data_IF_920234515701
#
_entry.id   IF_920234515701
#
_cell.length_a   1.000
_cell.length_b   1.000
_cell.length_c   1.000
_cell.angle_alpha   90.00
_cell.angle_beta   90.00
_cell.angle_gamma   90.00
#
_symmetry.space_group_name_H-M   'P 1'
#
loop_
_entity.id
_entity.type
_entity.pdbx_description
1 polymer ?
#
# COMPACT_ATOMS: atom_id res chain seq x y z
N UNK A 1 -18.66 4.99 -9.67
CA UNK A 1 -18.21 3.85 -9.20
C UNK A 1 -17.09 3.40 -9.77
N UNK A 2 -15.62 3.43 -9.07
CA UNK A 2 -14.63 2.77 -9.93
C UNK A 2 -14.37 1.30 -10.22
N UNK A 3 -13.48 0.88 -11.27
CA UNK A 3 -13.91 -0.75 -11.21
C UNK A 3 -13.34 -1.39 -10.10
N UNK A 4 -12.20 -1.07 -9.39
CA UNK A 4 -11.58 -1.77 -7.96
C UNK A 4 -12.55 -1.96 -7.04
N UNK A 5 -13.98 -0.90 -7.10
CA UNK A 5 -14.35 -0.67 -5.25
C UNK A 5 -15.52 -1.59 -6.14
N UNK A 6 -16.26 -1.62 -7.45
CA UNK A 6 -17.33 -2.51 -7.72
C UNK A 6 -16.71 -4.03 -7.07
N UNK A 7 -15.43 -4.76 -7.78
CA UNK A 7 -15.21 -5.93 -7.59
C UNK A 7 -14.76 -6.05 -6.38
N UNK A 8 -14.42 -5.03 -5.08
CA UNK A 8 -14.87 -5.48 -3.84
C UNK A 8 -15.58 -5.63 -3.31
N UNK A 9 -17.10 -4.64 -3.44
CA UNK A 9 -18.04 -4.36 -3.23
C UNK A 9 -19.09 -6.08 -4.05
N UNK A 10 -18.36 -6.81 -4.98
CA UNK A 10 -19.04 -7.86 -5.27
C UNK A 10 -18.68 -8.87 -4.75
N UNK A 11 -17.65 -9.01 -3.79
CA UNK A 11 -16.97 -9.78 -3.11
C UNK A 11 -17.64 -9.68 -1.36
N UNK A 12 -18.17 -8.36 -1.48
CA UNK A 12 -19.24 -8.19 -0.05
C UNK A 12 -18.14 -7.50 0.95
N UNK A 13 -17.05 -6.26 0.54
CA UNK A 13 -16.05 -5.38 1.05
C UNK A 13 -15.18 -5.99 1.13
N UNK A 14 -14.36 -4.98 2.23
CA UNK A 14 -12.67 -4.91 1.54
C UNK A 14 -12.01 -5.71 3.07
N UNK A 15 -13.24 -6.08 3.90
CA UNK A 15 -12.41 -6.56 4.97
C UNK A 15 -12.64 -8.38 4.35
N UNK A 16 -13.96 -9.04 3.46
CA UNK A 16 -14.17 -10.09 3.29
C UNK A 16 -13.18 -10.98 2.41
N UNK A 17 -12.91 -9.30 1.09
CA UNK A 17 -11.97 -9.69 0.03
C UNK A 17 -10.37 -10.33 1.26
N UNK A 18 -9.98 -9.70 2.48
CA UNK A 18 -8.61 -10.04 2.92
C UNK A 18 -9.30 -10.97 3.70
N UNK A 19 -10.11 -11.70 4.52
CA UNK A 19 -10.68 -13.14 4.48
C UNK A 19 -10.57 -13.98 3.16
N UNK A 20 -10.92 -13.55 2.43
CA UNK A 20 -10.64 -14.41 1.33
C UNK A 20 -9.14 -15.02 1.21
N UNK A 21 -8.49 -13.92 0.55
CA UNK A 21 -7.65 -13.79 0.54
C UNK A 21 -6.52 -14.33 1.29
N UNK A 22 -6.51 -14.39 2.20
CA UNK A 22 -5.69 -15.33 3.49
C UNK A 22 -6.11 -16.57 3.45
N UNK A 23 -7.09 -17.45 2.82
CA UNK A 23 -7.38 -18.83 2.70
C UNK A 23 -6.35 -19.54 1.69
N UNK A 24 -6.12 -20.76 2.36
CA UNK A 24 -5.49 -21.59 1.84
C UNK A 24 -5.46 -22.04 0.59
N UNK A 25 -4.52 -21.71 -0.33
CA UNK A 25 -5.04 -22.62 -1.79
C UNK A 25 -5.66 -21.44 -2.63
N UNK A 26 -6.21 -20.37 -2.20
CA UNK A 26 -7.33 -19.36 -3.17
C UNK A 26 -6.64 -18.60 -4.29
N UNK A 27 -5.25 -18.92 -4.62
CA UNK A 27 -4.67 -18.92 -6.00
C UNK A 27 -4.51 -19.81 -6.86
N UNK A 28 -5.98 -21.12 -6.44
CA UNK A 28 -5.72 -22.32 -7.48
C UNK A 28 -7.18 -22.18 -7.61
N UNK A 29 -7.91 -21.02 -6.78
CA UNK A 29 -9.13 -21.55 -6.87
C UNK A 29 -9.68 -19.94 -7.67
N UNK A 30 -8.87 -19.31 -7.51
CA UNK A 30 -9.65 -18.40 -8.46
C UNK A 30 -8.52 -17.34 -8.55
N UNK A 31 -8.70 -15.78 -9.38
CA UNK A 31 -7.51 -15.14 -9.92
C UNK A 31 -7.16 -14.37 -8.56
N UNK A 32 -6.40 -14.64 -7.66
CA UNK A 32 -6.39 -14.05 -6.28
C UNK A 32 -5.33 -12.79 -6.61
N UNK A 33 -4.55 -13.01 -7.82
CA UNK A 33 -3.44 -11.84 -8.43
C UNK A 33 -4.33 -10.83 -8.47
N UNK A 34 -5.69 -10.83 -9.29
CA UNK A 34 -6.43 -9.33 -10.01
C UNK A 34 -7.04 -9.04 -8.71
N UNK A 35 -7.35 -9.67 -7.70
CA UNK A 35 -8.20 -9.04 -6.62
C UNK A 35 -6.88 -8.42 -5.65
N UNK A 36 -5.77 -9.15 -5.15
CA UNK A 36 -4.57 -8.15 -5.18
C UNK A 36 -4.40 -6.44 -5.20
N UNK A 37 -4.41 -6.94 -6.46
CA UNK A 37 -4.04 -5.40 -7.74
C UNK A 37 -5.43 -4.87 -7.25
N UNK A 38 -6.68 -4.82 -7.21
CA UNK A 38 -7.68 -4.28 -7.07
C UNK A 38 -7.88 -3.52 -5.42
N UNK A 39 -7.25 -4.41 -4.79
CA UNK A 39 -7.59 -4.10 -3.09
C UNK A 39 -6.07 -3.00 -2.83
N UNK A 40 -5.19 -3.50 -3.56
CA UNK A 40 -4.10 -2.40 -3.43
C UNK A 40 -4.35 -0.82 -4.36
N UNK A 41 -5.05 -0.98 -5.30
CA UNK A 41 -5.68 0.42 -5.80
C UNK A 41 -6.58 1.13 -4.81
N UNK A 42 -7.40 -0.18 -4.28
CA UNK A 42 -8.54 0.59 -3.29
C UNK A 42 -7.54 1.06 -1.99
N UNK A 43 -6.76 0.70 -1.21
CA UNK A 43 -5.48 1.13 -0.49
C UNK A 43 -4.61 2.31 -1.03
N UNK A 44 -4.63 2.71 -1.81
CA UNK A 44 -3.89 3.69 -2.92
C UNK A 44 -4.65 4.76 -2.54
N UNK A 45 -6.17 4.85 -3.30
CA UNK A 45 -7.28 5.82 -3.15
C UNK A 45 -7.24 6.20 -1.89
N UNK A 46 -7.42 5.53 -0.72
CA UNK A 46 -8.17 5.42 0.69
C UNK A 46 -7.58 5.73 1.83
N UNK A 47 -5.87 5.59 1.17
CA UNK A 47 -5.04 6.06 2.16
C UNK A 47 -4.83 5.27 3.54
N UNK A 48 -5.18 3.73 3.46
CA UNK A 48 -5.57 2.63 3.69
C UNK A 48 -3.73 2.04 4.29
N UNK A 49 -2.93 1.38 5.05
CA UNK A 49 -1.99 1.02 5.09
C UNK A 49 -1.94 0.09 5.74
N UNK A 50 -1.48 -1.29 5.41
CA UNK A 50 -1.01 -2.63 5.72
C UNK A 50 0.05 -2.72 5.28
N UNK A 51 0.84 -3.55 6.49
CA UNK A 51 2.20 -4.17 6.75
C UNK A 51 2.55 -4.73 5.51
N UNK A 52 3.71 -3.95 4.78
CA UNK A 52 4.88 -4.08 3.74
C UNK A 52 4.49 -3.87 2.17
N UNK A 53 3.04 -2.64 2.69
CA UNK A 53 2.92 -1.88 1.61
C UNK A 53 4.24 -0.60 1.23
N UNK A 54 4.85 -0.42 0.36
CA UNK A 54 5.68 0.75 -0.45
C UNK A 54 5.16 2.02 -0.59
N UNK A 55 5.94 2.88 0.38
CA UNK A 55 5.38 4.06 0.66
C UNK A 55 6.80 5.11 0.58
N UNK A 56 6.37 6.15 0.31
CA UNK A 56 7.49 7.62 0.05
C UNK A 56 6.83 8.38 0.96
N UNK A 57 7.57 9.10 1.46
CA UNK A 57 7.61 10.68 2.07
C UNK A 57 7.10 11.70 1.28
N UNK A 58 6.19 12.71 1.34
CA UNK A 58 5.50 13.54 -0.02
C UNK A 58 6.01 14.80 0.56
N UNK A 59 6.72 14.88 2.38
CA UNK A 59 6.88 15.96 3.14
C UNK A 59 8.18 16.41 2.54
N UNK A 60 8.86 16.15 2.34
CA UNK A 60 10.63 16.79 1.44
C UNK A 60 10.98 16.51 0.22
N UNK A 61 11.06 17.61 -0.60
CA UNK A 61 12.03 17.33 -1.89
C UNK A 61 13.08 16.60 -1.71
N UNK A 62 13.69 16.50 -0.70
CA UNK A 62 15.44 15.54 -0.57
C UNK A 62 14.85 14.33 -0.11
N UNK A 63 14.00 14.03 0.68
CA UNK A 63 13.16 12.54 0.79
C UNK A 63 12.96 11.88 -0.50
N UNK A 64 13.93 10.87 -0.48
CA UNK A 64 13.24 10.60 -2.35
C UNK A 64 13.09 9.14 -2.25
N UNK A 65 13.66 8.35 -0.91
CA UNK A 65 13.51 6.68 -0.21
C UNK A 65 12.30 6.33 -0.48
N UNK A 66 12.01 5.06 -1.25
CA UNK A 66 11.37 4.30 -0.51
C UNK A 66 10.80 3.04 0.71
N UNK A 67 10.15 3.72 1.23
CA UNK A 67 9.98 2.73 2.79
C UNK A 67 8.92 1.74 2.84
N UNK A 68 9.27 0.48 3.61
CA UNK A 68 7.89 -0.29 3.77
C UNK A 68 6.99 -0.11 4.89
N UNK A 69 5.93 0.00 4.94
CA UNK A 69 5.09 0.20 5.59
C UNK A 69 5.41 -1.30 7.06
N UNK A 70 5.35 -1.33 8.15
CA UNK A 70 5.49 -1.56 9.08
C UNK A 70 4.30 -1.51 10.08
N UNK A 71 3.52 -0.10 10.79
CA UNK A 71 2.69 -0.16 11.39
C UNK A 71 2.32 1.30 11.61
N UNK A 72 1.20 2.08 11.88
CA UNK A 72 0.41 2.79 13.01
C UNK A 72 0.23 2.59 14.30
N UNK A 73 1.20 4.12 15.02
CA UNK A 73 1.09 4.58 16.51
C UNK A 73 0.72 6.11 16.48
N UNK A 74 -0.65 6.06 16.84
CA UNK A 74 -1.23 7.33 17.15
C UNK A 74 -1.68 7.75 15.54
N UNK A 75 -0.83 9.00 15.56
CA UNK A 75 -0.77 9.89 14.42
C UNK A 75 0.36 9.94 13.36
N UNK A 76 1.38 8.64 13.79
CA UNK A 76 2.98 8.34 13.14
C UNK A 76 2.40 7.35 12.77
N UNK A 77 3.51 7.31 11.89
CA UNK A 77 3.69 5.71 10.67
C UNK A 77 4.75 4.77 11.02
N UNK A 78 4.98 4.52 11.08
CA UNK A 78 6.51 3.13 11.37
C UNK A 78 6.86 2.99 9.90
N UNK A 79 7.80 3.22 9.34
CA UNK A 79 8.07 2.90 7.93
C UNK A 79 10.03 1.92 8.50
N UNK A 80 9.74 1.27 7.69
CA UNK A 80 11.39 0.57 7.44
C UNK A 80 12.40 0.97 5.97
N UNK A 81 13.52 1.37 6.40
CA UNK A 81 13.93 1.61 4.65
C UNK A 81 14.59 0.07 4.54
N UNK A 82 14.91 -0.13 3.17
CA UNK A 82 15.63 -1.33 2.53
C UNK A 82 17.23 -1.90 3.42
N UNK A 83 17.85 -1.00 3.62
CA UNK A 83 18.39 -1.34 4.85
C UNK A 83 18.03 -1.59 6.37
N UNK A 84 17.42 -1.69 6.68
CA UNK A 84 16.66 -2.37 8.20
C UNK A 84 16.62 -1.05 8.93
N UNK A 85 17.09 -0.29 8.96
CA UNK A 85 16.98 1.02 9.62
C UNK A 85 15.08 1.50 9.61
N UNK A 86 14.90 1.67 11.09
CA UNK A 86 13.24 1.64 11.36
C UNK A 86 12.61 3.31 11.66
N UNK A 87 12.14 4.03 10.99
CA UNK A 87 11.47 5.27 11.36
C UNK A 87 10.13 5.60 11.83
N UNK A 88 9.99 6.50 12.54
CA UNK A 88 8.43 7.03 12.80
C UNK A 88 8.67 8.48 12.36
N UNK A 89 7.35 8.28 11.68
CA UNK A 89 7.07 10.18 11.40
C UNK A 89 5.88 10.15 11.07
N UNK A 90 5.16 11.92 11.22
CA UNK A 90 3.58 11.96 10.96
C UNK A 90 3.17 11.02 9.94
N UNK A 91 1.73 10.66 9.91
CA UNK A 91 1.75 9.60 8.66
C UNK A 91 0.71 10.62 7.29
N UNK A 92 0.83 11.98 7.88
CA UNK A 92 0.26 12.84 7.03
C UNK A 92 1.08 13.47 5.89
N UNK A 93 2.04 12.96 5.96
CA UNK A 93 3.87 13.05 4.94
C UNK A 93 3.49 11.56 4.43
N UNK A 94 2.88 10.63 4.00
CA UNK A 94 3.07 9.71 3.54
C UNK A 94 1.96 9.09 2.90
N UNK A 95 2.03 9.09 1.23
CA UNK A 95 1.39 8.38 0.24
C UNK A 95 2.03 6.79 0.05
N UNK A 96 1.05 6.18 -0.14
CA UNK A 96 1.56 4.91 -1.52
C UNK A 96 2.47 5.28 -2.45
N UNK A 97 3.63 4.18 -3.05
CA UNK A 97 4.33 4.55 -3.87
C UNK A 97 3.55 3.94 -4.98
N UNK A 98 3.96 4.59 -6.15
CA UNK A 98 3.76 4.50 -7.40
C UNK A 98 4.40 3.89 -8.18
N UNK A 99 3.64 2.67 -9.38
CA UNK A 99 4.69 1.75 -9.53
C UNK A 99 5.84 1.78 -10.39
N UNK A 100 6.06 3.06 -11.29
CA UNK A 100 6.93 4.09 -11.67
C UNK A 100 7.69 4.27 -10.41
N UNK A 101 7.28 4.65 -9.19
CA UNK A 101 8.56 5.08 -8.03
C UNK A 101 8.84 3.65 -7.89
N UNK A 102 8.64 2.54 -7.76
CA UNK A 102 9.15 1.76 -7.08
C UNK A 102 9.84 0.88 -8.07
N UNK A 103 9.61 0.70 -9.63
CA UNK A 103 10.54 0.54 -10.60
C UNK A 103 11.50 1.17 -10.67
N UNK A 104 11.42 2.94 -10.33
CA UNK A 104 12.85 3.41 -10.24
C UNK A 104 13.46 3.45 -8.59
N UNK A 105 13.16 2.54 -7.88
CA UNK A 105 13.38 2.49 -6.51
C UNK A 105 13.75 3.71 -5.86
N UNK A 106 12.95 5.03 -5.87
CA UNK A 106 12.59 6.40 -5.75
C UNK A 106 11.66 7.20 -5.98
N UNK A 107 10.99 8.10 -4.94
CA UNK A 107 10.50 8.94 -4.97
C UNK A 107 10.52 9.50 -6.66
N UNK A 108 9.46 9.85 -7.59
CA UNK A 108 9.78 10.66 -8.70
C UNK A 108 9.70 12.10 -8.23
N UNK A 109 10.13 12.99 -8.79
CA UNK A 109 9.83 14.28 -8.97
C UNK A 109 8.73 14.56 -9.46
N UNK A 110 7.33 15.24 -9.05
CA UNK A 110 6.58 15.38 -9.86
C UNK A 110 6.54 16.82 -10.74
N UNK A 111 7.20 16.69 -11.78
CA UNK A 111 7.32 18.05 -12.98
C UNK A 111 6.35 19.06 -12.77
#
# INVERSE_FOLDING_TARGET
MKFYERVISDFGGYEKCKDILNQPNIDFIMNAQGLREHMLEYRRQHNIFEDGDLVVSRCNAKETRIFKYETTIGKNIVVKCKKGKVYCYPKKWFSHATDSEIKAGKRLEVG
#
